data_IF_020243798912
#
_entry.id   IF_020243798912
#
_cell.length_a   1.000
_cell.length_b   1.000
_cell.length_c   1.000
_cell.angle_alpha   90.00
_cell.angle_beta   90.00
_cell.angle_gamma   90.00
#
_symmetry.space_group_name_H-M   'P 1'
#
loop_
_entity.id
_entity.type
_entity.pdbx_description
1 polymer ?
#
# COMPACT_ATOMS: atom_id res chain seq x y z
N UNK A 1 7.93 1.42 -9.06
CA UNK A 1 7.56 1.68 -10.52
C UNK A 1 8.12 1.05 -11.31
N UNK A 2 9.25 0.82 -10.37
CA UNK A 2 10.48 0.10 -11.50
C UNK A 2 10.52 -1.20 -12.19
N UNK A 3 9.49 -2.24 -11.60
CA UNK A 3 9.23 -3.04 -12.42
C UNK A 3 7.76 -3.38 -12.08
N UNK A 4 7.15 -2.58 -12.44
CA UNK A 4 5.02 -2.80 -12.02
C UNK A 4 4.10 -3.36 -13.32
N UNK A 5 5.51 -3.10 -14.68
CA UNK A 5 5.18 -4.14 -15.33
C UNK A 5 5.07 -5.44 -16.29
N UNK A 6 5.84 -5.71 -15.42
CA UNK A 6 6.20 -7.25 -15.28
C UNK A 6 4.74 -8.01 -14.37
N UNK A 7 4.17 -7.35 -13.32
CA UNK A 7 3.13 -8.20 -12.93
C UNK A 7 1.59 -7.91 -13.11
N UNK A 8 0.86 -8.94 -13.14
CA UNK A 8 -0.68 -9.11 -13.14
C UNK A 8 -1.33 -7.95 -14.23
N UNK A 9 -1.67 -6.60 -13.78
CA UNK A 9 -2.45 -6.03 -14.63
C UNK A 9 -1.82 -5.10 -14.78
N UNK A 10 -0.05 -4.54 -14.69
CA UNK A 10 0.70 -3.90 -14.82
C UNK A 10 1.47 -3.67 -15.89
N UNK A 11 1.32 -4.53 -16.95
CA UNK A 11 1.68 -4.46 -18.39
C UNK A 11 0.83 -2.77 -19.24
N UNK A 12 -0.48 -3.61 -18.74
CA UNK A 12 -1.66 -2.50 -19.52
C UNK A 12 -1.55 -0.94 -18.98
N UNK A 13 -1.14 -0.45 -18.19
CA UNK A 13 -0.29 0.99 -17.36
C UNK A 13 0.71 1.48 -18.08
N UNK A 14 1.62 0.56 -19.30
CA UNK A 14 3.14 0.92 -19.74
C UNK A 14 2.27 2.40 -20.58
N UNK A 15 1.60 2.45 -21.34
CA UNK A 15 0.83 3.52 -22.34
C UNK A 15 0.92 5.02 -21.32
N UNK A 16 0.33 5.18 -19.92
CA UNK A 16 0.45 5.99 -19.55
C UNK A 16 1.60 6.55 -18.48
N UNK A 17 2.39 5.43 -17.84
CA UNK A 17 3.56 5.73 -16.96
C UNK A 17 4.54 5.36 -17.86
N UNK A 18 4.73 4.85 -18.66
CA UNK A 18 6.00 4.34 -19.26
C UNK A 18 6.81 2.44 -18.57
N UNK A 19 7.77 2.78 -19.02
CA UNK A 19 8.24 1.21 -18.92
C UNK A 19 10.52 1.56 -18.90
N UNK A 20 10.60 1.46 -17.50
CA UNK A 20 11.83 1.48 -17.10
C UNK A 20 13.09 0.93 -17.80
N UNK A 21 12.66 -0.17 -18.50
CA UNK A 21 13.27 -1.34 -19.47
C UNK A 21 13.21 -0.45 -20.74
N UNK A 22 12.48 0.36 -21.26
CA UNK A 22 12.74 1.29 -22.40
C UNK A 22 13.77 1.62 -22.55
N UNK A 23 14.55 2.64 -21.84
CA UNK A 23 15.60 3.37 -21.90
C UNK A 23 16.38 3.86 -20.10
N UNK A 24 17.46 4.68 -20.40
CA UNK A 24 18.21 5.19 -19.09
C UNK A 24 16.94 6.49 -18.45
N UNK A 25 16.05 6.94 -19.74
CA UNK A 25 15.50 8.43 -19.04
C UNK A 25 14.57 7.90 -18.55
N UNK A 26 13.65 6.80 -19.13
CA UNK A 26 12.04 6.65 -18.87
C UNK A 26 12.57 5.91 -17.36
N UNK A 27 13.73 5.36 -17.04
CA UNK A 27 13.78 4.36 -15.90
C UNK A 27 14.14 5.70 -14.90
N UNK A 28 14.98 6.54 -14.78
CA UNK A 28 15.33 7.60 -14.24
C UNK A 28 13.81 8.56 -13.93
N UNK A 29 13.10 8.91 -15.05
CA UNK A 29 11.74 9.13 -15.01
C UNK A 29 11.15 8.62 -13.70
N UNK A 30 10.88 7.50 -13.37
CA UNK A 30 10.43 6.33 -12.98
C UNK A 30 10.57 6.11 -11.68
N UNK A 31 12.07 6.27 -11.29
CA UNK A 31 12.79 6.07 -10.24
C UNK A 31 12.94 7.46 -9.41
N UNK A 32 12.46 8.57 -10.15
CA UNK A 32 12.03 9.91 -9.26
C UNK A 32 10.88 10.26 -8.10
N UNK A 33 10.13 9.44 -8.79
CA UNK A 33 8.73 9.46 -8.04
C UNK A 33 8.42 7.75 -7.26
N UNK A 34 9.02 6.59 -7.58
CA UNK A 34 8.83 5.51 -7.03
C UNK A 34 8.86 5.94 -6.00
N UNK A 35 7.54 5.30 -5.01
CA UNK A 35 7.84 5.41 -3.74
C UNK A 35 8.68 4.88 -2.93
N UNK A 36 8.58 3.17 -3.28
CA UNK A 36 9.50 2.57 -2.53
C UNK A 36 11.34 2.67 -2.91
N UNK A 37 10.92 3.48 -3.65
CA UNK A 37 13.01 3.63 -4.24
C UNK A 37 13.26 5.61 -3.50
N UNK A 38 12.40 5.65 -2.66
CA UNK A 38 12.49 7.00 -2.22
C UNK A 38 12.08 7.48 -0.55
N UNK A 39 12.15 5.86 -0.05
CA UNK A 39 12.01 5.72 1.15
C UNK A 39 13.28 6.49 1.98
N UNK A 40 13.08 7.53 2.68
CA UNK A 40 14.34 7.99 3.23
C UNK A 40 14.08 7.44 4.85
N UNK A 41 14.95 7.18 6.05
CA UNK A 41 15.06 7.43 7.12
C UNK A 41 14.66 9.08 7.86
N UNK A 42 13.08 9.15 8.10
CA UNK A 42 12.67 10.26 8.40
C UNK A 42 11.16 10.16 9.31
N UNK A 43 9.92 11.02 9.88
CA UNK A 43 9.52 11.11 11.12
C UNK A 43 8.08 10.90 9.91
N UNK A 44 7.92 9.89 9.51
CA UNK A 44 6.32 9.38 8.54
C UNK A 44 5.29 9.71 9.52
N UNK A 45 3.97 9.95 8.67
CA UNK A 45 2.88 10.01 9.32
C UNK A 45 2.57 8.91 9.92
N UNK A 46 1.62 8.51 10.84
CA UNK A 46 0.84 7.12 11.38
C UNK A 46 0.41 6.28 9.67
N UNK A 47 0.84 5.66 9.41
CA UNK A 47 0.31 4.78 7.93
C UNK A 47 0.11 3.31 7.77
N UNK A 48 -0.93 3.00 7.31
CA UNK A 48 -1.50 1.77 7.39
C UNK A 48 -1.41 1.51 5.81
N UNK A 49 -1.04 0.60 5.54
CA UNK A 49 -0.68 0.26 4.21
C UNK A 49 -2.16 -1.21 4.14
N UNK A 50 -2.56 -1.31 3.20
CA UNK A 50 -3.52 -2.56 3.21
C UNK A 50 -3.68 -3.20 1.73
N UNK A 51 -4.00 -4.62 1.95
CA UNK A 51 -3.66 -5.56 0.66
C UNK A 51 -4.17 -6.72 1.06
N UNK A 52 -4.62 -7.75 0.00
CA UNK A 52 -5.01 -8.92 0.17
C UNK A 52 -3.46 -9.90 -0.21
N UNK A 53 -4.10 -11.31 0.27
CA UNK A 53 -2.95 -12.28 -0.32
C UNK A 53 -3.06 -13.00 -1.48
N UNK A 54 -3.97 -12.86 -2.37
CA UNK A 54 -4.68 -13.53 -3.42
C UNK A 54 -4.97 -12.22 -4.36
N UNK A 55 -4.40 -10.89 -4.29
CA UNK A 55 -4.94 -9.93 -4.88
C UNK A 55 -3.99 -10.57 -6.03
N UNK A 56 -5.06 -10.73 -7.30
CA UNK A 56 -4.07 -11.00 -8.82
C UNK A 56 -4.43 -9.97 -9.55
N UNK A 57 -4.93 -9.09 -9.45
CA UNK A 57 -5.12 -7.45 -10.02
C UNK A 57 -3.43 -6.67 -9.59
N UNK A 58 -3.51 -6.37 -8.34
CA UNK A 58 -2.05 -5.62 -7.77
C UNK A 58 -1.28 -6.65 -6.64
N UNK A 59 -0.38 -6.87 -7.43
CA UNK A 59 0.80 -8.49 -6.35
C UNK A 59 0.52 -7.35 -5.37
N UNK A 60 0.28 -8.61 -4.06
CA UNK A 60 0.78 -7.95 -2.88
C UNK A 60 1.89 -7.94 -2.57
N UNK A 61 3.29 -8.25 -3.12
CA UNK A 61 4.35 -8.41 -3.23
C UNK A 61 5.11 -6.46 -2.88
N UNK A 62 4.24 -5.94 -4.16
CA UNK A 62 4.45 -4.46 -3.91
C UNK A 62 4.06 -3.44 -2.51
N UNK A 63 3.15 -4.11 -1.64
CA UNK A 63 2.76 -3.70 -0.27
C UNK A 63 3.54 -4.27 0.56
N UNK A 64 4.12 -5.78 0.39
CA UNK A 64 5.21 -5.97 1.36
C UNK A 64 5.96 -5.50 1.43
N UNK A 65 6.78 -5.21 0.02
CA UNK A 65 7.86 -4.46 -0.56
C UNK A 65 8.26 -2.60 0.25
N UNK A 66 6.84 -2.39 0.09
CA UNK A 66 7.31 -1.13 0.27
C UNK A 66 6.99 -0.95 1.86
N UNK A 67 5.76 -1.71 3.01
CA UNK A 67 5.83 -1.48 4.32
C UNK A 67 7.48 -2.26 5.07
N UNK A 68 7.83 -3.41 4.19
CA UNK A 68 9.38 -3.29 5.13
C UNK A 68 10.45 -2.75 4.77
N UNK A 69 10.51 -1.78 4.04
CA UNK A 69 11.35 -0.65 3.55
C UNK A 69 11.03 0.71 4.43
N UNK A 70 9.73 0.95 4.63
CA UNK A 70 9.11 2.14 5.33
C UNK A 70 9.14 2.13 7.07
N UNK A 71 8.87 0.60 7.64
CA UNK A 71 8.76 0.48 8.84
C UNK A 71 10.28 0.89 9.42
N UNK A 72 11.43 0.24 8.51
CA UNK A 72 13.02 0.68 9.27
C UNK A 72 13.28 1.62 8.96
N UNK A 73 12.45 2.84 8.26
CA UNK A 73 12.79 4.31 7.91
C UNK A 73 12.08 5.27 8.69
N UNK A 74 11.30 4.49 9.41
CA UNK A 74 10.38 5.66 10.79
C UNK A 74 11.76 5.43 12.10
N UNK A 75 11.55 7.15 11.91
CA UNK A 75 12.21 7.70 13.20
C UNK A 75 11.66 8.16 14.26
N UNK A 76 9.82 8.21 14.09
CA UNK A 76 8.96 9.02 15.54
C UNK A 76 8.04 7.78 15.50
N UNK A 77 7.54 7.89 16.38
CA UNK A 77 6.79 7.37 17.55
C UNK A 77 4.94 6.93 16.28
N UNK A 78 5.17 7.61 15.36
CA UNK A 78 3.88 7.35 14.63
C UNK A 78 3.53 5.78 14.08
N UNK A 79 2.50 4.87 13.91
CA UNK A 79 2.62 3.92 13.61
C UNK A 79 2.57 3.62 12.42
N UNK A 80 3.44 2.98 11.80
CA UNK A 80 3.48 2.01 10.96
C UNK A 80 3.14 0.60 10.19
N UNK A 81 2.05 0.44 10.00
CA UNK A 81 1.46 -0.88 10.00
C UNK A 81 1.40 -1.05 8.54
N UNK A 82 0.90 -2.98 8.39
CA UNK A 82 0.25 -3.46 7.22
C UNK A 82 -0.93 -4.06 7.55
N UNK A 83 -2.13 -4.15 7.10
CA UNK A 83 -3.30 -5.29 6.98
C UNK A 83 -3.48 -5.48 5.98
N UNK A 84 -3.30 -7.09 6.57
CA UNK A 84 -3.26 -8.27 5.21
C UNK A 84 -4.98 -8.83 5.25
N UNK A 85 -5.64 -8.95 4.48
CA UNK A 85 -6.65 -9.31 4.54
C UNK A 85 -6.34 -10.88 3.62
N UNK A 86 -6.57 -12.16 4.25
CA UNK A 86 -6.19 -13.41 4.18
C UNK A 86 -7.42 -13.73 2.93
N UNK A 87 -7.35 -14.51 2.19
CA UNK A 87 -8.13 -15.62 1.50
C UNK A 87 -8.88 -14.85 1.21
N UNK A 88 -7.88 -13.69 0.27
CA UNK A 88 -9.28 -12.36 -0.49
C UNK A 88 -8.14 -11.78 -1.58
N UNK A 89 -8.79 -11.49 -2.68
CA UNK A 89 -8.42 -11.04 -3.70
C UNK A 89 -8.42 -9.76 -3.92
N UNK A 90 -8.33 -8.65 -4.79
CA UNK A 90 -8.72 -7.12 -5.53
C UNK A 90 -9.89 -6.85 -4.65
N UNK A 91 -10.62 -7.27 -3.66
CA UNK A 91 -11.81 -6.61 -2.94
C UNK A 91 -13.10 -7.08 -3.75
N UNK A 92 -12.92 -7.45 -4.94
CA UNK A 92 -14.67 -8.19 -5.61
C UNK A 92 -14.44 -9.88 -4.53
N UNK A 93 -15.98 -9.66 -4.41
CA UNK A 93 -16.75 -11.05 -4.15
C UNK A 93 -16.77 -11.48 -2.51
N UNK A 94 -15.60 -10.31 -1.68
CA UNK A 94 -15.47 -10.42 -0.18
C UNK A 94 -16.69 -10.55 0.16
N UNK A 95 -17.03 -11.83 1.59
CA UNK A 95 -17.96 -11.86 2.45
C UNK A 95 -18.80 -10.47 2.76
N UNK A 96 -19.82 -10.02 3.43
CA UNK A 96 -19.74 -9.15 4.08
C UNK A 96 -19.57 -8.32 5.43
N UNK A 97 -19.00 -9.99 6.08
CA UNK A 97 -18.29 -10.17 7.47
C UNK A 97 -16.59 -9.40 7.48
N UNK A 98 -16.22 -10.12 6.18
CA UNK A 98 -14.86 -9.44 5.83
C UNK A 98 -14.93 -8.11 5.85
N UNK A 99 -15.53 -7.71 4.52
CA UNK A 99 -15.70 -6.11 4.50
C UNK A 99 -15.79 -5.46 5.61
N UNK A 100 -16.87 -5.45 6.51
CA UNK A 100 -17.32 -4.98 7.94
C UNK A 100 -16.02 -4.89 8.79
N UNK A 101 -15.20 -6.07 9.09
CA UNK A 101 -14.03 -6.12 9.81
C UNK A 101 -12.46 -5.25 9.22
N UNK A 102 -13.04 -5.46 7.60
CA UNK A 102 -11.12 -3.90 7.04
C UNK A 102 -12.08 -3.05 7.14
N UNK A 103 -12.95 -2.33 6.89
CA UNK A 103 -13.71 -1.13 7.45
C UNK A 103 -13.47 -0.31 9.14
N UNK A 104 -14.20 -1.53 9.97
CA UNK A 104 -13.95 -1.49 11.36
C UNK A 104 -12.15 -1.19 11.72
N UNK A 105 -11.51 -2.09 11.17
CA UNK A 105 -9.96 -2.03 11.31
C UNK A 105 -9.49 -0.62 10.70
N UNK A 106 -9.77 0.20 9.27
CA UNK A 106 -9.55 0.64 9.03
C UNK A 106 -10.03 2.08 9.57
N UNK A 107 -11.09 2.09 10.25
CA UNK A 107 -11.81 3.06 10.99
C UNK A 107 -11.14 3.44 12.46
N UNK A 108 -10.55 2.57 13.23
CA UNK A 108 -10.23 2.37 14.41
C UNK A 108 -8.93 2.63 14.48
N UNK A 109 -7.82 2.53 13.08
CA UNK A 109 -6.53 3.25 12.88
C UNK A 109 -6.63 3.94 12.53
N UNK A 110 -7.53 4.99 11.90
CA UNK A 110 -7.84 6.28 11.55
C UNK A 110 -8.05 6.94 12.88
N UNK A 111 -9.02 6.84 13.72
CA UNK A 111 -9.52 7.76 14.74
C UNK A 111 -8.28 7.21 15.89
N UNK A 112 -7.52 5.94 16.15
CA UNK A 112 -6.10 6.20 16.75
C UNK A 112 -5.71 7.31 16.48
N UNK A 113 -5.09 7.49 14.99
CA UNK A 113 -3.77 8.18 14.73
C UNK A 113 -4.30 9.84 14.73
N UNK A 114 -5.63 10.16 14.83
CA UNK A 114 -5.97 11.09 14.80
C UNK A 114 -6.46 11.99 16.33
N UNK A 115 -6.14 10.97 17.24
CA UNK A 115 -6.23 11.01 18.69
C UNK A 115 -7.85 10.85 19.02
N UNK A 116 -8.80 10.72 17.92
CA UNK A 116 -10.73 10.66 18.27
C UNK A 116 -11.01 9.66 18.83
N UNK A 117 -11.63 9.17 20.19
CA UNK A 117 -12.60 8.64 20.94
C UNK A 117 -13.83 8.77 19.93
N UNK A 118 -14.48 7.81 19.42
CA UNK A 118 -15.35 7.65 18.62
C UNK A 118 -16.76 7.50 19.56
N UNK A 119 -17.57 8.47 19.73
CA UNK A 119 -18.94 8.42 20.31
C UNK A 119 -20.23 7.94 19.44
N UNK A 120 -20.13 6.37 19.94
CA UNK A 120 -21.57 6.12 19.06
C UNK A 120 -22.86 5.84 19.90
N UNK A 121 -23.63 6.83 19.35
CA UNK A 121 -25.13 7.41 19.71
C UNK A 121 -26.29 5.99 20.19
N UNK A 122 -26.75 5.86 21.39
CA UNK A 122 -27.54 4.92 21.57
C UNK A 122 -28.51 4.75 20.92
#
# INVERSE_FOLDING_TARGET
MLRYQKFTAGFGWVPEYGNAENSPEEFAYLKAYSPLHNIKPAKYPATMVMTADHDDRVVPAHSFKFISTLQPAQQGDAPVLIRVQTQAGHGAGMPTSMIIQQQADKWAFFFHSVGVTPTFGK
#
